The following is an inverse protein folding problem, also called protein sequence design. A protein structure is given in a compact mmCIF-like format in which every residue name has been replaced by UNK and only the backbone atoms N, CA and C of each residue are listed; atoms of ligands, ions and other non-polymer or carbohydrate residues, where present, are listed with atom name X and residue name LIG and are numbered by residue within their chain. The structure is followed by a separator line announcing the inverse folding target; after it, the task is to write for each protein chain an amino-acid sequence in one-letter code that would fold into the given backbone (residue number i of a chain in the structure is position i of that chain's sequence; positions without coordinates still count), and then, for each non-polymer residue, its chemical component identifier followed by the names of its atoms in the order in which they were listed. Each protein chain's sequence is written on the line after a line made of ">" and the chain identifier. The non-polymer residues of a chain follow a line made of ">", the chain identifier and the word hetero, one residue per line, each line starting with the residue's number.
data_IF_533826546386
#
_entry.id   IF_533826546386
#
_cell.length_a   1.000
_cell.length_b   1.000
_cell.length_c   1.000
_cell.angle_alpha   90.00
_cell.angle_beta   90.00
_cell.angle_gamma   90.00
#
_symmetry.space_group_name_H-M   'P 1'
#
loop_
_entity.id
_entity.type
_entity.pdbx_description
1 polymer ?
#
# COMPACT_ATOMS: atom_id res chain seq x y z
N UNK A 1 33.76 -5.23 26.35
CA UNK A 1 32.34 -5.84 26.00
C UNK A 1 32.26 -5.52 24.27
N UNK A 2 31.19 -5.95 24.28
CA UNK A 2 31.58 -5.65 22.31
C UNK A 2 29.81 -5.00 22.33
N UNK A 3 29.74 -4.19 21.23
CA UNK A 3 28.96 -3.27 21.06
C UNK A 3 28.60 -4.06 19.60
N UNK A 4 26.67 -3.99 20.12
CA UNK A 4 26.18 -4.34 18.99
C UNK A 4 26.19 -3.61 17.83
N UNK A 5 26.12 -4.33 16.43
CA UNK A 5 26.56 -3.15 15.61
C UNK A 5 25.22 -2.99 14.65
N UNK A 6 24.29 -3.72 15.60
CA UNK A 6 22.42 -3.05 15.05
C UNK A 6 22.34 -2.57 16.45
N UNK A 7 21.42 -1.07 15.82
CA UNK A 7 20.97 -0.85 17.45
C UNK A 7 19.11 -0.86 16.81
N UNK A 8 17.90 -1.65 17.59
CA UNK A 8 16.91 -1.59 17.20
C UNK A 8 15.81 -0.27 18.18
N UNK A 9 14.95 0.28 17.75
CA UNK A 9 14.17 1.32 18.59
C UNK A 9 12.53 0.74 18.13
N UNK A 10 12.07 0.77 19.00
CA UNK A 10 10.32 0.51 18.72
C UNK A 10 9.63 2.19 18.60
N UNK A 11 9.63 2.40 17.39
CA UNK A 11 8.70 3.61 16.75
C UNK A 11 7.30 3.61 17.00
N UNK A 12 6.52 1.95 17.42
CA UNK A 12 5.01 2.16 17.58
C UNK A 12 4.73 0.46 17.61
N UNK A 13 4.00 0.36 18.49
CA UNK A 13 3.18 -0.67 18.98
C UNK A 13 1.69 -0.36 18.09
N UNK A 14 1.43 -1.50 16.92
CA UNK A 14 0.29 -1.64 16.62
C UNK A 14 -1.16 -1.62 17.33
N UNK A 15 -0.26 -2.89 18.51
CA UNK A 15 -1.87 -2.76 19.21
C UNK A 15 -2.47 -1.93 19.97
N UNK A 16 -1.29 -0.69 20.60
CA UNK A 16 -2.50 0.67 20.81
C UNK A 16 -3.15 1.37 20.15
N UNK A 17 -2.78 1.09 18.45
CA UNK A 17 -4.12 1.83 17.53
C UNK A 17 -5.06 1.20 17.23
N UNK A 18 -5.92 -0.21 17.70
CA UNK A 18 -6.86 -0.99 17.53
C UNK A 18 -6.66 -1.62 16.80
N UNK A 19 -5.41 -2.29 16.45
CA UNK A 19 -4.98 -3.21 15.19
C UNK A 19 -4.86 -4.87 15.77
N UNK A 20 -5.88 -5.57 15.49
CA UNK A 20 -6.29 -6.96 16.26
C UNK A 20 -4.93 -7.69 15.90
N UNK A 21 -3.95 -8.66 16.79
CA UNK A 21 -3.33 -9.56 16.35
C UNK A 21 -3.17 -10.29 14.75
N UNK A 22 -4.72 -10.80 14.83
CA UNK A 22 -5.01 -11.30 13.61
C UNK A 22 -4.72 -10.59 12.34
N UNK A 23 -5.10 -9.17 12.01
CA UNK A 23 -4.47 -8.20 11.54
C UNK A 23 -2.75 -8.21 11.28
N UNK A 24 -2.01 -8.55 11.67
CA UNK A 24 -0.74 -8.29 11.36
C UNK A 24 -0.05 -9.45 11.23
N UNK A 25 0.32 -9.34 9.49
CA UNK A 25 0.72 -10.47 8.91
C UNK A 25 1.53 -9.97 7.80
N UNK A 26 2.40 -10.47 7.55
CA UNK A 26 3.27 -9.96 6.05
C UNK A 26 2.58 -9.75 4.64
N UNK A 27 1.02 -10.23 4.60
CA UNK A 27 0.00 -9.92 3.80
C UNK A 27 -0.69 -8.59 4.05
N UNK A 28 -0.90 -8.57 4.97
CA UNK A 28 -2.12 -7.37 5.40
C UNK A 28 -1.34 -6.01 5.84
N UNK A 29 -0.10 -6.01 6.18
CA UNK A 29 0.91 -4.96 6.65
C UNK A 29 1.87 -4.59 5.97
N UNK A 30 1.58 -3.43 5.21
CA UNK A 30 2.79 -3.31 4.54
C UNK A 30 3.33 -1.48 4.60
N UNK A 31 4.63 -1.22 4.71
CA UNK A 31 5.06 -0.30 4.79
C UNK A 31 6.16 0.35 3.67
N UNK A 32 6.05 1.34 3.00
CA UNK A 32 6.58 1.25 1.84
C UNK A 32 7.61 2.18 1.87
N UNK A 33 7.45 2.93 3.03
CA UNK A 33 8.85 4.32 3.25
C UNK A 33 8.52 4.36 4.95
N UNK A 34 9.47 5.24 5.55
CA UNK A 34 9.16 5.52 6.85
C UNK A 34 8.62 6.63 7.24
N UNK A 35 6.96 6.96 6.24
CA UNK A 35 6.19 8.02 6.84
C UNK A 35 4.71 7.10 7.09
N UNK A 36 4.28 6.16 6.00
CA UNK A 36 2.77 5.84 6.11
C UNK A 36 3.44 4.48 6.64
N UNK A 37 2.50 3.86 7.47
CA UNK A 37 2.11 1.70 7.31
C UNK A 37 0.45 2.02 7.18
N UNK A 38 0.06 0.84 6.40
CA UNK A 38 -1.09 0.46 5.84
C UNK A 38 -1.45 -1.34 6.59
N UNK A 39 -2.58 -1.14 7.01
CA UNK A 39 -3.19 -2.35 7.39
C UNK A 39 -4.57 -2.84 6.65
N UNK A 40 -4.69 -3.92 6.27
CA UNK A 40 -5.36 -4.28 5.45
C UNK A 40 -6.31 -5.16 6.60
N UNK A 41 -7.38 -4.82 7.36
CA UNK A 41 -8.29 -5.44 8.15
C UNK A 41 -9.20 -6.55 7.45
N UNK A 42 -9.52 -7.91 8.23
CA UNK A 42 -10.55 -8.89 7.88
C UNK A 42 -11.59 -8.36 7.66
N UNK A 43 -11.96 -7.12 8.71
CA UNK A 43 -13.50 -6.58 8.88
C UNK A 43 -14.15 -5.87 7.56
N UNK A 44 -12.45 -6.09 6.33
CA UNK A 44 -12.83 -4.95 5.28
C UNK A 44 -12.70 -3.16 5.32
N UNK A 45 -11.40 -2.98 6.61
CA UNK A 45 -10.82 -1.67 6.59
C UNK A 45 -9.92 -1.71 6.05
N UNK A 46 -9.28 -0.58 5.41
CA UNK A 46 -8.23 -0.41 5.39
C UNK A 46 -7.57 0.82 6.51
N UNK A 47 -6.61 0.35 7.59
CA UNK A 47 -6.35 1.87 8.50
C UNK A 47 -4.67 1.76 8.15
N UNK A 48 -4.61 3.57 8.18
CA UNK A 48 -3.34 4.26 7.76
C UNK A 48 -2.76 5.15 8.89
N UNK A 49 -1.78 4.33 9.10
CA UNK A 49 -1.41 5.65 10.04
C UNK A 49 0.55 6.39 9.49
N UNK A 50 -0.47 7.47 10.01
CA UNK A 50 1.18 8.81 9.65
C UNK A 50 2.13 8.13 10.27
N UNK A 51 3.30 8.22 10.26
CA UNK A 51 4.32 7.81 11.32
C UNK A 51 4.82 9.37 11.61
N UNK A 52 4.06 10.60 10.76
CA UNK A 52 4.98 11.66 11.06
C UNK A 52 4.52 12.36 12.58
N UNK A 53 3.24 11.42 12.57
CA UNK A 53 2.19 11.99 13.82
C UNK A 53 1.34 10.84 14.19
N UNK A 54 2.33 10.11 14.42
CA UNK A 54 2.21 8.66 15.81
C UNK A 54 1.29 8.69 16.71
N UNK A 55 1.37 9.75 17.27
CA UNK A 55 0.60 9.75 18.01
C UNK A 55 -0.96 10.24 18.24
N UNK A 56 -1.31 10.68 16.62
CA UNK A 56 -2.68 10.70 16.27
C UNK A 56 -3.39 9.71 16.05
N UNK A 57 -4.85 9.99 15.85
CA UNK A 57 -5.57 8.67 15.31
C UNK A 57 -5.60 8.55 13.67
N UNK A 58 -5.48 6.66 13.63
CA UNK A 58 -5.40 6.40 12.47
C UNK A 58 -6.66 6.77 11.43
N UNK A 59 -6.30 7.06 10.09
CA UNK A 59 -7.36 7.13 9.35
C UNK A 59 -7.72 5.63 9.09
N UNK A 60 -9.06 5.36 8.83
CA UNK A 60 -9.86 4.39 8.51
C UNK A 60 -10.55 4.50 8.18
N UNK A 61 -10.92 3.60 6.44
CA UNK A 61 -11.83 3.35 5.19
C UNK A 61 -12.27 2.22 4.68
N UNK A 62 -13.59 2.49 4.62
CA UNK A 62 -13.87 0.88 3.69
C UNK A 62 -13.03 0.37 2.82
N UNK A 63 -12.76 -0.51 2.74
CA UNK A 63 -11.70 -0.88 1.05
C UNK A 63 -11.95 -2.39 1.04
N UNK A 64 -12.47 -2.83 -0.08
CA UNK A 64 -12.00 -4.19 -0.60
C UNK A 64 -11.35 -3.93 -1.56
N UNK A 65 -9.78 -4.73 -1.33
CA UNK A 65 -8.93 -5.04 -2.12
C UNK A 65 -8.56 -6.30 -2.05
N UNK A 66 -7.30 -7.10 -2.76
CA UNK A 66 -6.85 -8.17 -2.26
C UNK A 66 -5.06 -7.67 -1.71
N UNK A 67 -4.47 -6.52 -2.09
CA UNK A 67 -3.71 -5.77 -1.78
C UNK A 67 -3.30 -4.44 -2.00
N UNK A 68 -3.00 -3.72 -1.26
CA UNK A 68 -2.77 -2.42 -1.16
C UNK A 68 -1.23 -1.89 -0.77
N UNK A 69 -0.89 -0.97 -1.66
CA UNK A 69 0.39 -0.33 -1.01
C UNK A 69 0.35 1.00 -1.37
N UNK A 70 0.82 1.75 -0.06
CA UNK A 70 0.45 3.06 -0.25
C UNK A 70 1.74 3.99 -0.78
N UNK A 71 1.82 5.04 -1.55
CA UNK A 71 2.77 5.84 -2.03
C UNK A 71 4.09 6.04 -0.65
N UNK A 72 5.09 6.19 -1.01
CA UNK A 72 6.03 6.33 -0.63
C UNK A 72 6.38 7.94 0.08
N UNK A 73 5.48 9.12 -0.13
CA UNK A 73 5.48 10.43 0.19
C UNK A 73 4.14 10.89 0.02
N UNK A 74 3.29 10.47 -0.43
CA UNK A 74 1.94 11.00 -0.13
C UNK A 74 0.92 10.15 0.00
N UNK A 75 -0.54 10.68 0.39
CA UNK A 75 -1.42 9.56 0.66
C UNK A 75 -2.37 9.42 -0.70
N UNK A 76 -1.51 8.86 -1.42
CA UNK A 76 -1.95 7.73 -2.64
C UNK A 76 -1.90 6.59 -2.45
N UNK A 77 -2.63 5.45 -2.79
CA UNK A 77 -2.59 4.68 -2.39
C UNK A 77 -3.16 3.51 -4.27
N UNK A 78 -2.40 2.83 -4.09
CA UNK A 78 -2.44 1.47 -4.85
C UNK A 78 -3.10 0.25 -4.56
N UNK A 79 -4.51 -0.25 -5.03
CA UNK A 79 -5.31 -0.84 -4.77
C UNK A 79 -5.16 -2.20 -6.07
N UNK A 80 -4.99 -3.49 -5.36
CA UNK A 80 -5.01 -4.45 -6.21
C UNK A 80 -6.90 -5.35 -6.29
N UNK A 81 -7.22 -5.79 -7.31
CA UNK A 81 -8.64 -6.67 -6.73
C UNK A 81 -8.43 -7.38 -7.87
N UNK A 82 -9.00 -8.78 -8.50
CA UNK A 82 -9.15 -9.48 -9.08
C UNK A 82 -10.80 -9.58 -9.62
N UNK A 83 -11.07 -9.66 -10.75
CA UNK A 83 -12.53 -9.91 -11.29
C UNK A 83 -12.18 -11.34 -12.16
N UNK A 84 -12.87 -12.10 -11.64
CA UNK A 84 -12.62 -13.04 -12.67
C UNK A 84 -10.93 -14.04 -12.60
N UNK A 85 -10.36 -13.93 -13.87
CA UNK A 85 -8.96 -13.89 -14.26
C UNK A 85 -7.75 -12.83 -14.44
N UNK A 86 -8.76 -12.20 -14.60
CA UNK A 86 -8.14 -10.52 -14.63
C UNK A 86 -8.05 -9.58 -13.43
N UNK A 87 -6.73 -9.42 -13.14
CA UNK A 87 -6.48 -8.34 -12.24
C UNK A 87 -6.51 -6.44 -12.82
N UNK A 88 -7.39 -6.18 -11.77
CA UNK A 88 -7.73 -4.20 -12.07
C UNK A 88 -6.58 -3.44 -11.05
N UNK A 89 -6.03 -3.16 -11.42
CA UNK A 89 -4.85 -1.75 -10.22
C UNK A 89 -5.47 -0.42 -10.26
N UNK A 90 -6.16 -0.05 -9.01
CA UNK A 90 -6.92 1.02 -8.93
C UNK A 90 -5.61 2.41 -8.48
N UNK A 91 -5.84 3.14 -8.59
CA UNK A 91 -5.13 4.62 -8.21
C UNK A 91 -5.72 5.14 -7.46
N UNK A 92 -6.06 5.75 -6.07
CA UNK A 92 -6.91 6.24 -5.16
C UNK A 92 -6.16 7.09 -4.33
N UNK A 93 -6.64 8.46 -4.45
CA UNK A 93 -6.30 9.69 -3.55
C UNK A 93 -7.11 9.40 -2.32
N UNK A 94 -6.13 9.15 -1.02
CA UNK A 94 -7.62 9.10 0.02
C UNK A 94 -7.60 10.21 0.22
N UNK A 95 -7.27 11.49 0.36
CA UNK A 95 -6.97 13.03 0.86
C UNK A 95 -8.56 13.30 0.57
N UNK A 96 -8.41 13.10 -1.20
CA UNK A 96 -9.49 13.68 -2.18
C UNK A 96 -10.71 12.78 -1.63
N UNK A 97 -10.55 11.55 -1.73
CA UNK A 97 -11.33 10.14 -1.33
C UNK A 97 -11.85 10.02 -2.62
N UNK A 98 -10.91 9.59 -4.05
CA UNK A 98 -11.25 9.59 -5.47
C UNK A 98 -11.04 8.76 -6.05
N UNK A 99 -11.11 8.31 -6.90
CA UNK A 99 -10.36 7.43 -8.15
C UNK A 99 -9.64 7.99 -9.12
N UNK A 100 -8.04 8.04 -8.91
CA UNK A 100 -7.65 8.59 -9.97
C UNK A 100 -7.73 7.99 -11.76
N UNK A 101 -6.93 6.74 -11.09
CA UNK A 101 -6.42 5.78 -11.98
C UNK A 101 -7.01 4.57 -11.86
N UNK A 102 -7.44 3.68 -13.44
CA UNK A 102 -7.32 1.83 -13.24
C UNK A 102 -7.08 1.74 -14.04
N UNK A 103 -6.47 0.40 -14.14
CA UNK A 103 -5.92 -0.37 -15.35
C UNK A 103 -6.04 -1.76 -15.07
N UNK A 104 -6.57 -2.31 -16.18
CA UNK A 104 -6.70 -3.85 -15.80
C UNK A 104 -5.79 -4.68 -16.61
N UNK A 105 -4.99 -5.79 -16.18
CA UNK A 105 -3.93 -6.62 -16.95
C UNK A 105 -5.20 -7.80 -17.19
N UNK A 106 -4.26 -8.37 -18.12
CA UNK A 106 -5.48 -9.66 -18.50
C UNK A 106 -4.77 -10.45 -18.24
N UNK A 107 -3.17 -10.69 -16.87
CA UNK A 107 -2.52 -11.51 -16.34
C UNK A 107 -2.28 -11.13 -14.66
N UNK A 108 -2.24 -12.17 -14.20
CA UNK A 108 -1.95 -11.62 -12.87
C UNK A 108 -0.61 -10.94 -12.67
N UNK A 109 -0.76 -10.01 -12.24
CA UNK A 109 0.45 -9.36 -11.16
C UNK A 109 1.24 -10.08 -10.32
N UNK A 110 2.82 -10.07 -10.40
CA UNK A 110 3.42 -11.55 -9.42
C UNK A 110 4.04 -10.14 -8.37
N UNK A 111 4.36 -9.46 -9.66
CA UNK A 111 5.14 -8.04 -8.25
C UNK A 111 4.66 -6.58 -8.86
N UNK A 112 4.44 -6.25 -7.67
CA UNK A 112 3.87 -4.48 -8.09
C UNK A 112 4.54 -3.56 -6.80
N UNK A 113 5.29 -2.72 -7.31
CA UNK A 113 5.84 -1.57 -5.65
C UNK A 113 6.05 -0.24 -6.74
N UNK A 114 5.81 0.72 -5.57
CA UNK A 114 6.44 1.89 -5.92
C UNK A 114 7.60 2.18 -5.96
N UNK A 115 8.35 2.85 -7.30
CA UNK A 115 9.69 2.81 -7.49
C UNK A 115 10.26 4.37 -7.08
N UNK A 116 9.28 5.17 -7.06
CA UNK A 116 8.93 6.69 -6.32
C UNK A 116 7.95 6.82 -6.15
N UNK A 117 7.99 8.32 -5.90
CA UNK A 117 6.57 9.18 -5.52
C UNK A 117 5.45 9.04 -6.80
N UNK A 118 6.11 8.72 -7.62
CA UNK A 118 5.22 9.03 -9.05
C UNK A 118 5.17 7.75 -10.08
N UNK A 119 5.96 6.52 -9.67
CA UNK A 119 5.81 5.82 -10.80
C UNK A 119 5.62 4.56 -9.97
N UNK A 120 4.67 3.43 -10.62
CA UNK A 120 4.68 2.35 -9.59
C UNK A 120 4.83 1.32 -11.01
N UNK A 121 5.99 0.10 -10.79
CA UNK A 121 7.03 -0.52 -11.22
C UNK A 121 5.78 -1.97 -11.06
N UNK A 122 5.06 -2.98 -12.28
CA UNK A 122 4.72 -3.59 -12.48
C UNK A 122 5.15 -4.97 -13.00
N UNK A 123 4.88 -6.12 -12.90
CA UNK A 123 5.50 -7.51 -13.48
C UNK A 123 4.81 -8.15 -13.39
N UNK A 124 4.36 -8.62 -14.68
CA UNK A 124 3.60 -9.96 -14.68
C UNK A 124 4.18 -10.93 -15.35
N UNK A 125 3.41 -12.29 -15.71
CA UNK A 125 4.19 -13.38 -16.10
C UNK A 125 4.57 -13.33 -17.40
N UNK A 126 4.67 -12.37 -18.28
CA UNK A 126 4.97 -11.58 -19.60
C UNK A 126 5.79 -10.57 -20.21
N UNK A 127 5.67 -9.69 -18.90
CA UNK A 127 6.55 -8.28 -19.05
C UNK A 127 6.56 -7.18 -17.67
N UNK A 128 7.24 -6.48 -18.29
CA UNK A 128 7.63 -5.17 -17.01
C UNK A 128 6.62 -4.20 -17.39
N UNK A 129 5.95 -3.77 -16.46
CA UNK A 129 5.43 -2.24 -16.88
C UNK A 129 6.13 -1.03 -15.90
N UNK A 130 5.68 0.28 -16.12
CA UNK A 130 6.12 1.49 -15.74
C UNK A 130 4.96 2.07 -15.88
N UNK A 131 4.34 2.38 -14.61
CA UNK A 131 2.70 3.20 -14.81
C UNK A 131 3.09 4.70 -13.53
N UNK A 132 3.56 5.80 -14.82
CA UNK A 132 3.49 6.80 -14.00
C UNK A 132 2.32 7.44 -13.15
N UNK A 133 2.18 7.90 -12.38
CA UNK A 133 0.90 9.21 -12.06
C UNK A 133 0.72 10.12 -12.66
N UNK A 134 2.10 10.95 -13.22
CA UNK A 134 1.45 12.11 -14.18
C UNK A 134 0.66 11.70 -15.25
N UNK A 135 -0.27 12.61 -15.48
CA UNK A 135 -1.30 12.75 -16.54
C UNK A 135 -2.01 11.27 -16.41
N UNK A 136 -2.68 11.37 -17.81
CA UNK A 136 -3.30 10.42 -18.07
C UNK A 136 -3.03 8.60 -18.86
N UNK A 137 -1.69 8.49 -18.62
CA UNK A 137 -1.13 7.75 -19.83
C UNK A 137 -0.97 6.12 -18.73
N UNK A 138 -1.33 5.25 -19.81
CA UNK A 138 -1.58 4.08 -19.54
C UNK A 138 -0.22 3.56 -18.59
N UNK A 139 -0.33 2.20 -18.32
CA UNK A 139 1.51 1.22 -18.36
C UNK A 139 2.27 0.80 -19.28
N UNK A 140 3.14 1.23 -19.03
CA UNK A 140 4.01 0.81 -20.15
C UNK A 140 5.49 0.13 -19.95
#
# INVERSE_FOLDING_TARGET
>A
MQQMPIKMEELLQLGSKGIQPEDINHTSVRMESDKYITIRQASGNLTMIDMSNAGGEPERMPMKAEAVIMNPATKVLALSAKVGTKTTLQIFDMQAKSKLKAHEFPDDVTLWKWIDAKTIGIVTASAVFHWSMEGSRDPV
#
